data_IF_463047411565
#
_entry.id   IF_463047411565
#
_cell.length_a   1.000
_cell.length_b   1.000
_cell.length_c   1.000
_cell.angle_alpha   90.00
_cell.angle_beta   90.00
_cell.angle_gamma   90.00
#
_symmetry.space_group_name_H-M   'P 1'
#
loop_
_entity.id
_entity.type
_entity.pdbx_description
1 polymer ?
#
# COMPACT_ATOMS: atom_id res chain seq x y z
N UNK A 1 -3.54 26.08 -33.27
CA UNK A 1 -3.17 26.33 -31.99
C UNK A 1 -4.18 26.23 -31.01
N UNK A 2 -4.84 25.89 -31.26
CA UNK A 2 -6.06 25.18 -30.64
C UNK A 2 -5.91 24.21 -29.56
N UNK A 3 -5.36 23.34 -30.71
CA UNK A 3 -5.15 21.55 -30.12
C UNK A 3 -3.28 21.68 -28.87
N UNK A 4 -2.71 22.52 -29.24
CA UNK A 4 -1.57 22.50 -28.01
C UNK A 4 -2.19 23.29 -26.87
N UNK A 5 -3.08 23.79 -26.63
CA UNK A 5 -4.19 24.36 -25.14
C UNK A 5 -4.46 23.12 -24.52
N UNK A 6 -5.32 22.44 -25.42
CA UNK A 6 -5.62 21.24 -24.64
C UNK A 6 -5.10 20.27 -23.94
N UNK A 7 -3.93 20.22 -24.67
CA UNK A 7 -3.03 18.70 -24.42
C UNK A 7 -2.54 19.33 -23.25
N UNK A 8 -2.14 20.46 -22.86
CA UNK A 8 -1.49 21.24 -21.84
C UNK A 8 -2.34 20.83 -20.93
N UNK A 9 -3.77 21.45 -20.91
CA UNK A 9 -4.43 21.77 -19.76
C UNK A 9 -5.00 20.06 -19.32
N UNK A 10 -5.00 19.53 -20.15
CA UNK A 10 -5.09 17.94 -19.74
C UNK A 10 -4.14 17.45 -18.86
N UNK A 11 -2.76 17.50 -19.11
CA UNK A 11 -1.41 17.12 -18.86
C UNK A 11 -1.59 17.69 -17.25
N UNK A 12 -1.92 18.96 -17.23
CA UNK A 12 -1.32 19.90 -16.41
C UNK A 12 -2.37 19.37 -15.36
N UNK A 13 -3.29 19.24 -15.19
CA UNK A 13 -4.70 18.35 -14.72
C UNK A 13 -4.34 17.11 -14.16
N UNK A 14 -3.65 16.27 -15.13
CA UNK A 14 -3.79 14.92 -14.49
C UNK A 14 -2.07 15.14 -14.06
N UNK A 15 -1.35 15.99 -13.47
CA UNK A 15 -0.05 16.21 -13.13
C UNK A 15 -0.58 16.66 -10.99
N UNK A 16 -1.60 17.65 -11.11
CA UNK A 16 -1.75 17.97 -10.36
C UNK A 16 -2.35 16.86 -9.33
N UNK A 17 -2.71 15.39 -9.81
CA UNK A 17 -3.62 14.30 -9.03
C UNK A 17 -3.07 13.51 -8.34
N UNK A 18 -1.78 13.24 -8.40
CA UNK A 18 -0.88 12.16 -7.76
C UNK A 18 0.16 12.50 -6.90
N UNK A 19 -0.16 11.99 -5.20
CA UNK A 19 0.81 12.00 -3.88
C UNK A 19 0.90 10.55 -3.51
N UNK A 20 2.51 10.77 -3.49
CA UNK A 20 3.41 9.70 -2.60
C UNK A 20 3.66 9.95 -1.47
N UNK A 21 3.43 8.81 -0.35
CA UNK A 21 3.66 9.32 0.93
C UNK A 21 4.95 10.06 1.60
N UNK A 22 5.80 9.51 0.90
CA UNK A 22 7.32 10.09 1.12
C UNK A 22 7.54 11.22 0.46
N UNK A 23 7.24 11.81 -0.73
CA UNK A 23 7.52 12.84 -1.41
C UNK A 23 6.63 14.24 -1.16
N UNK A 24 7.37 15.57 -0.94
CA UNK A 24 6.91 16.62 -0.69
C UNK A 24 6.02 17.12 -1.67
N UNK A 25 4.57 16.92 -1.45
CA UNK A 25 3.69 17.67 -2.35
C UNK A 25 4.42 18.80 -4.04
N UNK A 26 4.15 18.28 -4.97
CA UNK A 26 4.26 19.41 -5.87
C UNK A 26 3.15 20.40 -6.00
N UNK A 27 3.47 21.00 -5.61
CA UNK A 27 2.24 22.45 -5.55
C UNK A 27 2.18 23.18 -6.86
N UNK A 28 1.23 22.90 -8.20
CA UNK A 28 0.50 23.39 -9.30
C UNK A 28 -0.25 24.22 -8.75
N UNK A 29 -0.49 25.41 -9.68
CA UNK A 29 -1.37 26.82 -9.32
C UNK A 29 -2.45 26.74 -9.31
N UNK A 30 -3.42 25.63 -8.31
CA UNK A 30 -4.29 25.48 -7.87
C UNK A 30 -4.82 25.46 -6.58
N UNK A 31 -5.54 25.94 -6.08
CA UNK A 31 -5.62 25.96 -4.51
C UNK A 31 -6.22 24.51 -3.96
N UNK A 32 -6.39 23.61 -4.85
CA UNK A 32 -6.70 22.44 -4.79
C UNK A 32 -5.44 21.48 -4.66
N UNK A 33 -5.16 20.43 -3.22
CA UNK A 33 -4.50 19.32 -3.56
C UNK A 33 -4.36 18.10 -2.34
N UNK A 34 -4.38 16.78 -3.24
CA UNK A 34 -4.01 15.76 -2.57
C UNK A 34 -3.38 15.48 -1.78
N UNK A 35 -3.75 15.11 -0.44
CA UNK A 35 -2.42 15.07 1.00
C UNK A 35 -2.59 13.92 1.80
N UNK A 36 -2.25 12.86 1.88
CA UNK A 36 -2.61 11.60 2.66
C UNK A 36 -1.37 11.17 3.55
N UNK A 37 -1.93 10.92 4.76
CA UNK A 37 -0.94 10.01 5.61
C UNK A 37 -1.08 8.69 5.71
N UNK A 38 0.32 7.97 5.69
CA UNK A 38 0.20 6.59 5.75
C UNK A 38 0.46 6.54 7.18
N UNK A 39 -0.78 5.36 8.35
CA UNK A 39 -0.15 5.17 9.87
C UNK A 39 -0.70 3.62 10.32
N UNK A 40 0.24 3.06 11.04
CA UNK A 40 -0.12 2.14 11.43
C UNK A 40 -0.28 1.64 12.62
N UNK A 41 -1.09 2.65 13.89
CA UNK A 41 -1.45 2.67 15.08
C UNK A 41 -1.12 1.32 15.62
N UNK A 42 -1.38 -0.09 15.09
CA UNK A 42 -1.34 -1.12 16.19
C UNK A 42 0.10 -1.68 16.23
N UNK A 43 0.85 -1.49 14.88
CA UNK A 43 2.21 -1.45 14.33
C UNK A 43 2.97 -1.01 15.85
N UNK A 44 3.03 0.99 15.39
CA UNK A 44 3.60 1.64 16.28
C UNK A 44 3.22 1.12 17.87
N UNK A 45 1.83 0.78 18.45
CA UNK A 45 1.87 0.37 19.56
C UNK A 45 2.36 -0.63 20.19
N UNK A 46 2.26 -1.98 19.47
CA UNK A 46 2.94 -2.95 19.67
C UNK A 46 3.16 -3.83 18.64
N UNK A 47 3.32 -3.76 17.41
CA UNK A 47 3.67 -5.02 16.49
C UNK A 47 5.10 -4.65 16.55
N UNK A 48 5.63 -3.39 16.33
CA UNK A 48 6.81 -2.68 16.37
C UNK A 48 8.06 -3.33 17.07
N UNK A 49 7.99 -3.47 18.69
CA UNK A 49 8.03 -3.91 20.00
C UNK A 49 8.25 -5.44 19.42
N UNK A 50 7.17 -6.39 19.59
CA UNK A 50 6.68 -7.82 18.95
C UNK A 50 8.11 -7.80 18.07
N UNK A 51 8.16 -7.39 16.97
CA UNK A 51 8.71 -7.79 15.72
C UNK A 51 10.48 -7.28 16.01
N UNK A 52 10.81 -7.00 16.84
CA UNK A 52 12.42 -6.67 17.59
C UNK A 52 12.93 -8.46 17.89
N UNK A 53 11.43 -8.80 18.97
CA UNK A 53 12.13 -10.17 19.42
C UNK A 53 10.90 -11.33 19.34
N UNK A 54 10.55 -11.21 17.88
CA UNK A 54 9.67 -12.33 17.56
C UNK A 54 9.54 -13.60 17.46
N UNK A 55 9.27 -14.57 17.61
CA UNK A 55 9.65 -16.21 17.80
C UNK A 55 8.37 -16.63 16.92
N UNK A 56 8.84 -17.79 16.25
CA UNK A 56 8.01 -18.83 15.22
C UNK A 56 6.79 -19.02 15.81
N UNK A 57 5.49 -18.99 15.02
CA UNK A 57 4.62 -19.36 15.26
C UNK A 57 3.91 -18.05 15.71
N UNK A 58 4.34 -16.66 15.96
CA UNK A 58 3.94 -15.77 16.53
C UNK A 58 2.84 -14.78 15.55
N UNK A 59 1.96 -14.71 16.20
CA UNK A 59 0.98 -13.48 15.25
C UNK A 59 1.11 -11.93 15.51
N UNK A 60 1.80 -11.15 14.72
CA UNK A 60 2.39 -9.32 15.20
C UNK A 60 1.23 -8.38 14.28
N UNK A 61 0.66 -7.65 14.89
CA UNK A 61 0.16 -6.50 15.06
C UNK A 61 0.68 -5.37 13.84
N UNK A 62 -0.29 -4.86 12.38
CA UNK A 62 0.48 -4.49 11.89
C UNK A 62 -0.91 -3.98 10.77
N UNK A 63 -1.49 -2.48 10.79
CA UNK A 63 -2.48 -2.14 10.22
C UNK A 63 -2.77 -0.89 9.29
N UNK A 64 -1.25 -1.17 8.27
CA UNK A 64 -1.53 0.07 6.84
C UNK A 64 -2.67 0.69 6.51
N UNK A 65 -3.15 1.60 7.51
CA UNK A 65 -4.47 3.18 7.01
C UNK A 65 -4.17 3.77 6.25
N UNK A 66 -5.09 4.49 5.50
CA UNK A 66 -4.32 5.67 5.10
C UNK A 66 -5.83 6.49 5.06
N UNK A 67 -4.95 7.83 5.39
CA UNK A 67 -6.03 9.51 5.98
C UNK A 67 -5.87 10.26 5.03
N UNK A 68 -6.71 11.14 4.53
CA UNK A 68 -6.78 12.31 3.91
C UNK A 68 -6.46 13.63 5.10
N UNK A 69 -5.42 14.15 4.86
CA UNK A 69 -5.57 15.57 5.63
C UNK A 69 -6.14 16.21 5.04
N UNK A 70 -6.66 17.66 6.12
CA UNK A 70 -7.68 18.47 6.42
C UNK A 70 -7.72 19.18 4.96
N UNK A 71 -6.91 19.51 4.29
CA UNK A 71 -7.42 20.35 2.86
C UNK A 71 -7.03 19.40 1.80
N UNK A 72 -7.27 18.16 2.06
CA UNK A 72 -7.16 17.27 0.74
C UNK A 72 -8.43 17.55 0.39
N UNK A 73 -8.74 17.31 -1.23
CA UNK A 73 -9.66 16.31 -1.89
C UNK A 73 -10.08 15.35 -1.77
N UNK A 74 -11.24 14.88 -1.85
CA UNK A 74 -11.59 13.44 -2.47
C UNK A 74 -10.76 12.65 -3.25
N UNK A 75 -10.25 11.73 -2.75
CA UNK A 75 -8.89 10.95 -3.83
C UNK A 75 -9.60 9.14 -3.22
N UNK A 76 -9.40 8.21 -4.66
CA UNK A 76 -8.94 6.60 -4.96
C UNK A 76 -7.25 6.54 -4.32
N UNK A 77 -7.42 5.64 -3.22
CA UNK A 77 -5.95 5.51 -2.59
C UNK A 77 -5.70 3.99 -3.08
N UNK A 78 -4.97 3.83 -3.03
CA UNK A 78 -3.89 2.13 -2.76
C UNK A 78 -3.13 2.39 -1.80
N UNK A 79 -2.53 1.27 -2.00
CA UNK A 79 -1.35 0.74 -0.92
C UNK A 79 -0.55 -0.37 -2.14
N UNK A 80 0.73 -0.07 -2.05
CA UNK A 80 1.95 -1.11 -2.60
C UNK A 80 2.68 -1.85 -1.30
N UNK A 81 2.22 -2.51 -1.71
CA UNK A 81 3.48 -3.82 -0.10
C UNK A 81 4.40 -4.79 -0.86
N UNK A 82 5.69 -4.66 -0.84
CA UNK A 82 6.95 -5.35 -0.65
C UNK A 82 7.50 -5.69 -0.10
N UNK A 83 7.98 -6.96 -0.16
CA UNK A 83 8.39 -8.00 0.45
C UNK A 83 10.17 -8.30 0.67
N UNK A 84 10.80 -7.73 1.72
CA UNK A 84 12.30 -8.08 1.86
C UNK A 84 12.62 -9.28 2.48
N UNK A 85 14.01 -9.76 2.10
CA UNK A 85 14.55 -10.78 2.96
C UNK A 85 15.75 -9.89 3.65
N UNK A 86 16.58 -10.65 4.83
CA UNK A 86 17.52 -9.94 5.28
C UNK A 86 18.61 -9.37 4.96
N UNK A 87 19.18 -9.49 3.53
CA UNK A 87 19.47 -8.67 2.69
C UNK A 87 19.36 -7.95 1.98
N UNK A 88 17.94 -7.13 2.54
CA UNK A 88 17.53 -6.32 1.50
C UNK A 88 17.10 -6.59 -0.10
N UNK A 89 16.79 -8.10 -0.11
CA UNK A 89 16.69 -8.03 -1.84
C UNK A 89 15.25 -8.14 -1.48
N UNK A 90 14.66 -7.66 -2.37
CA UNK A 90 12.98 -8.22 -3.03
C UNK A 90 12.40 -9.41 -3.24
N UNK A 91 11.63 -10.14 -2.58
CA UNK A 91 10.92 -10.95 -3.09
C UNK A 91 9.63 -11.17 -3.58
N UNK A 92 8.95 -11.97 -4.40
CA UNK A 92 7.90 -12.26 -4.56
C UNK A 92 6.74 -12.54 -3.48
N UNK A 93 5.77 -12.56 -3.85
CA UNK A 93 4.91 -13.11 -2.12
C UNK A 93 5.17 -14.02 -2.00
N UNK A 94 5.31 -15.24 -2.74
CA UNK A 94 5.13 -16.64 -3.00
C UNK A 94 6.68 -16.73 -2.34
N UNK A 95 7.58 -16.29 -2.35
CA UNK A 95 8.99 -16.58 -1.97
C UNK A 95 8.81 -16.09 -0.55
N UNK A 96 8.19 -15.00 -0.09
CA UNK A 96 8.34 -14.50 1.54
C UNK A 96 7.20 -15.44 2.16
N UNK A 97 5.99 -15.67 1.90
CA UNK A 97 5.15 -16.58 2.18
C UNK A 97 5.53 -18.13 2.51
N UNK A 98 6.53 -18.60 1.45
CA UNK A 98 6.90 -20.06 1.99
C UNK A 98 8.09 -19.99 2.77
N UNK A 99 8.83 -18.25 3.24
CA UNK A 99 9.77 -18.33 4.05
C UNK A 99 8.87 -18.08 5.30
N UNK A 100 8.62 -17.10 5.37
CA UNK A 100 7.82 -16.64 6.73
C UNK A 100 6.81 -16.53 7.47
N UNK A 101 6.14 -16.95 6.35
CA UNK A 101 4.19 -16.96 7.12
C UNK A 101 3.13 -18.17 7.18
N UNK A 102 2.91 -18.34 7.53
CA UNK A 102 2.00 -19.84 8.85
C UNK A 102 1.27 -19.83 7.34
N UNK A 103 1.49 -21.77 7.28
CA UNK A 103 0.96 -21.93 5.93
C UNK A 103 1.69 -22.01 4.55
N UNK A 104 2.27 -20.95 4.15
CA UNK A 104 3.61 -20.56 3.46
C UNK A 104 2.54 -20.13 2.15
N UNK A 105 2.75 -20.03 0.58
CA UNK A 105 1.96 -19.85 -0.51
C UNK A 105 0.85 -20.87 -0.79
N UNK A 106 0.74 -21.84 -0.44
CA UNK A 106 -0.59 -22.89 -0.68
C UNK A 106 -1.36 -22.15 0.48
N UNK A 107 -1.37 -21.32 1.72
CA UNK A 107 -2.31 -20.99 2.55
C UNK A 107 -2.21 -19.36 2.46
N UNK A 108 -2.29 -18.07 1.77
CA UNK A 108 -1.00 -17.29 1.31
C UNK A 108 -2.27 -16.05 2.46
N UNK A 109 -3.28 -16.70 2.57
CA UNK A 109 -4.22 -15.63 3.31
C UNK A 109 -4.40 -15.98 4.80
N UNK A 110 -3.88 -17.06 4.91
CA UNK A 110 -3.82 -17.84 6.42
C UNK A 110 -2.82 -16.71 7.12
N UNK A 111 -1.66 -16.35 6.60
CA UNK A 111 -0.47 -15.51 7.10
C UNK A 111 -0.79 -13.92 7.64
N UNK A 112 -1.49 -13.90 6.25
CA UNK A 112 -1.99 -12.28 6.47
C UNK A 112 -2.92 -11.94 6.14
N UNK A 113 -3.96 -11.25 6.80
CA UNK A 113 -5.59 -11.24 7.02
C UNK A 113 -6.17 -10.32 5.72
N UNK A 114 -5.67 -10.38 4.83
CA UNK A 114 -5.92 -9.18 3.80
C UNK A 114 -7.63 -8.83 3.91
N UNK A 115 -7.62 -7.69 4.02
CA UNK A 115 -9.06 -6.92 3.98
C UNK A 115 -9.77 -6.73 3.33
N UNK A 116 -11.58 -7.40 2.86
CA UNK A 116 -12.10 -7.25 1.92
C UNK A 116 -12.88 -5.88 1.22
N UNK A 117 -12.58 -5.02 2.47
CA UNK A 117 -12.59 -3.65 1.73
C UNK A 117 -11.34 -3.03 0.89
N UNK A 118 -10.44 -3.82 0.49
CA UNK A 118 -9.32 -3.73 -0.59
C UNK A 118 -9.39 -4.70 -1.45
N UNK A 119 -9.29 -3.85 -2.94
CA UNK A 119 -9.45 -4.45 -3.73
C UNK A 119 -7.82 -5.06 -5.11
N UNK A 120 -7.16 -6.00 -4.78
CA UNK A 120 -5.95 -6.27 -5.91
C UNK A 120 -6.23 -5.56 -7.13
N UNK A 121 -5.82 -4.44 -7.17
CA UNK A 121 -5.74 -4.04 -9.25
C UNK A 121 -4.13 -4.58 -9.51
N UNK A 122 -3.14 -5.19 -9.14
CA UNK A 122 -2.28 -5.84 -10.08
C UNK A 122 -0.75 -5.45 -9.08
N UNK A 123 0.20 -6.12 -10.42
CA UNK A 123 1.32 -5.43 -10.15
C UNK A 123 2.25 -4.76 -10.33
N UNK A 124 2.99 -4.15 -9.57
CA UNK A 124 4.08 -2.64 -10.28
C UNK A 124 4.96 -3.25 -11.32
N UNK A 125 5.47 -4.79 -11.71
CA UNK A 125 6.75 -5.17 -11.85
C UNK A 125 6.26 -6.66 -12.67
N UNK A 126 5.30 -6.93 -12.80
CA UNK A 126 5.33 -8.29 -13.50
C UNK A 126 4.19 -8.27 -14.78
N UNK A 127 4.55 -9.11 -15.77
CA UNK A 127 3.77 -9.38 -16.84
C UNK A 127 2.80 -10.62 -16.52
N UNK A 128 2.62 -11.02 -14.85
CA UNK A 128 2.20 -11.79 -14.64
C UNK A 128 1.14 -11.78 -14.09
N UNK A 129 -0.38 -12.22 -14.54
CA UNK A 129 -1.48 -12.29 -13.78
C UNK A 129 -2.22 -12.58 -12.19
N UNK A 130 -0.95 -13.41 -11.83
CA UNK A 130 -0.93 -13.73 -10.48
C UNK A 130 -0.06 -13.55 -9.19
N UNK A 131 -1.20 -13.11 -8.45
CA UNK A 131 -0.47 -12.19 -7.56
C UNK A 131 0.61 -13.16 -6.50
N UNK A 132 0.18 -14.46 -6.62
CA UNK A 132 0.86 -15.37 -5.86
C UNK A 132 2.53 -14.82 -6.15
N UNK A 133 2.79 -14.45 -7.15
CA UNK A 133 4.39 -14.18 -7.99
C UNK A 133 5.03 -12.79 -8.04
N UNK A 134 4.14 -11.84 -7.50
CA UNK A 134 4.36 -11.21 -7.62
C UNK A 134 5.18 -10.16 -6.45
N UNK A 135 6.23 -9.07 -6.72
CA UNK A 135 7.18 -8.43 -5.82
C UNK A 135 6.53 -7.08 -5.32
N UNK A 136 5.56 -6.88 -6.11
CA UNK A 136 4.84 -5.11 -5.54
C UNK A 136 3.76 -5.45 -5.54
N UNK A 137 2.75 -5.82 -4.59
CA UNK A 137 1.26 -6.39 -4.65
C UNK A 137 0.62 -4.63 -4.69
N UNK A 138 -0.47 -4.74 -5.42
CA UNK A 138 -0.91 -3.18 -5.61
C UNK A 138 -2.91 -3.85 -5.01
N UNK A 139 -2.71 -2.98 -3.72
CA UNK A 139 -4.57 -3.09 -3.45
C UNK A 139 -5.29 -1.24 -3.58
N UNK A 140 -6.01 -1.56 -4.00
CA UNK A 140 -6.96 -0.19 -3.84
C UNK A 140 -8.36 -0.76 -3.21
N UNK A 141 -8.04 0.92 -2.14
CA UNK A 141 -9.25 0.92 -1.15
C UNK A 141 -10.87 1.02 -2.09
N UNK A 142 -11.91 0.31 -1.66
CA UNK A 142 -13.12 0.29 -2.67
C UNK A 142 -14.12 1.59 -3.08
N UNK A 143 -14.09 2.25 -2.13
CA UNK A 143 -14.43 3.60 -2.25
C UNK A 143 -12.89 4.58 -2.41
N UNK A 144 -13.81 5.92 -2.81
CA UNK A 144 -12.41 7.05 -2.65
C UNK A 144 -13.07 7.66 -1.31
N UNK A 145 -11.38 7.98 -0.82
CA UNK A 145 -11.93 8.43 1.04
C UNK A 145 -12.16 10.05 0.48
N UNK A 146 -13.47 10.59 0.91
CA UNK A 146 -14.13 11.80 1.52
C UNK A 146 -14.55 12.20 2.58
N UNK A 147 -13.81 13.58 2.82
CA UNK A 147 -13.78 14.71 3.79
C UNK A 147 -15.14 15.33 4.12
N UNK A 148 -15.78 15.89 2.86
CA UNK A 148 -16.75 16.96 2.85
C UNK A 148 -18.33 15.93 2.97
N UNK A 149 -18.13 14.28 3.40
CA UNK A 149 -19.26 13.64 3.50
C UNK A 149 -20.23 14.09 4.56
N UNK A 150 -21.09 15.85 4.15
CA UNK A 150 -21.55 16.46 5.38
C UNK A 150 -22.74 15.85 5.69
N UNK A 151 -23.05 14.49 5.22
CA UNK A 151 -24.54 13.59 5.26
C UNK A 151 -24.55 12.52 6.10
N UNK A 152 -23.21 12.03 6.80
CA UNK A 152 -23.04 10.95 7.30
C UNK A 152 -22.38 11.24 8.73
N UNK A 153 -22.85 11.04 9.78
CA UNK A 153 -21.51 10.77 11.41
C UNK A 153 -20.10 9.92 10.91
N UNK A 154 -20.23 9.31 9.66
CA UNK A 154 -18.94 8.15 9.94
C UNK A 154 -17.76 8.95 8.86
N UNK A 155 -16.56 9.18 9.33
CA UNK A 155 -15.92 9.67 8.77
C UNK A 155 -14.85 9.15 7.67
N UNK A 156 -15.26 9.33 6.60
CA UNK A 156 -15.11 8.65 5.27
C UNK A 156 -13.57 9.03 4.62
N UNK A 157 -12.85 9.81 5.79
CA UNK A 157 -11.58 10.84 5.33
C UNK A 157 -10.95 9.65 5.70
N UNK A 158 -10.79 8.52 5.99
CA UNK A 158 -9.88 7.30 6.98
C UNK A 158 -10.71 6.08 5.96
N UNK A 159 -9.52 5.34 5.41
CA UNK A 159 -9.75 3.81 5.22
C UNK A 159 -9.44 3.05 6.08
N UNK A 160 -10.05 1.34 6.12
CA UNK A 160 -9.86 0.41 7.26
C UNK A 160 -8.51 0.26 6.54
N UNK A 161 -7.98 -0.66 7.60
CA UNK A 161 -6.46 -1.16 7.55
C UNK A 161 -6.91 -2.30 6.18
N UNK A 162 -5.41 -1.90 5.65
CA UNK A 162 -5.51 -3.62 4.35
C UNK A 162 -5.30 -5.04 5.15
N UNK A 163 -4.77 -4.95 6.02
CA UNK A 163 -4.45 -5.89 6.70
C UNK A 163 -4.12 -5.62 8.65
N UNK A 164 -4.67 -6.54 9.45
CA UNK A 164 -4.23 -6.16 10.79
C UNK A 164 -3.32 -6.97 11.17
N UNK A 165 -2.96 -8.26 10.88
CA UNK A 165 -2.30 -8.89 11.45
C UNK A 165 -0.90 -10.03 10.56
N UNK A 166 0.37 -10.17 10.71
CA UNK A 166 1.13 -10.65 10.24
C UNK A 166 1.48 -12.16 10.90
N UNK A 167 0.59 -13.08 10.44
CA UNK A 167 1.18 -14.89 11.22
C UNK A 167 2.32 -15.05 10.58
N UNK A 168 3.59 -15.38 11.60
CA UNK A 168 4.58 -15.48 11.04
C UNK A 168 4.58 -17.25 10.84
N UNK A 169 5.49 -17.92 10.42
CA UNK A 169 5.52 -19.85 9.87
C UNK A 169 6.12 -19.96 11.31
N UNK A 170 5.71 -21.07 12.08
CA UNK A 170 6.37 -21.67 13.15
C UNK A 170 7.68 -22.41 12.77
N UNK A 171 7.92 -22.87 11.94
CA UNK A 171 8.48 -23.40 10.75
C UNK A 171 10.01 -22.39 10.54
N UNK A 172 10.18 -21.12 10.59
CA UNK A 172 11.17 -20.48 10.71
C UNK A 172 12.33 -20.85 11.88
N UNK A 173 13.83 -21.06 11.21
CA UNK A 173 14.46 -21.15 12.28
C UNK A 173 15.72 -20.19 12.39
N UNK A 174 16.38 -20.80 13.71
CA UNK A 174 17.58 -20.04 13.43
C UNK A 174 18.87 -20.27 12.68
N UNK A 175 19.55 -19.25 12.46
CA UNK A 175 20.90 -19.61 11.06
C UNK A 175 22.01 -20.10 12.16
N UNK A 176 22.32 -21.54 11.65
CA UNK A 176 23.11 -22.27 12.53
C UNK A 176 24.75 -21.97 13.06
N UNK A 177 24.87 -20.96 12.12
CA UNK A 177 26.28 -19.98 12.56
C UNK A 177 25.86 -19.07 13.46
N UNK A 178 24.89 -17.96 13.38
CA UNK A 178 24.82 -16.91 14.10
C UNK A 178 23.74 -17.05 15.28
N UNK A 179 23.04 -18.29 15.23
CA UNK A 179 22.17 -18.14 16.08
C UNK A 179 21.12 -17.53 16.06
N UNK A 180 20.97 -16.65 15.30
CA UNK A 180 19.44 -15.64 15.24
C UNK A 180 18.60 -16.11 14.24
N UNK A 181 17.66 -15.77 14.51
CA UNK A 181 16.40 -15.84 13.70
C UNK A 181 16.53 -14.88 12.73
N UNK A 182 16.25 -14.72 11.05
CA UNK A 182 16.08 -13.89 9.86
C UNK A 182 14.91 -12.58 10.43
N UNK A 183 15.66 -12.03 9.85
CA UNK A 183 15.30 -10.46 9.45
C UNK A 183 14.78 -10.34 8.01
N UNK A 184 13.58 -10.04 8.35
CA UNK A 184 12.88 -9.69 7.16
C UNK A 184 11.84 -8.78 7.13
N UNK A 185 11.42 -7.55 6.06
CA UNK A 185 10.67 -6.39 6.30
C UNK A 185 9.31 -6.90 5.09
N UNK A 186 8.12 -6.04 5.60
CA UNK A 186 7.17 -5.71 4.71
C UNK A 186 7.17 -4.10 4.52
N UNK A 187 7.42 -3.05 3.51
CA UNK A 187 7.20 -2.09 3.64
C UNK A 187 5.77 -1.98 2.36
N UNK A 188 5.51 -0.75 3.10
CA UNK A 188 3.63 -0.18 2.45
C UNK A 188 4.26 1.06 1.79
N UNK A 189 3.44 1.36 1.03
CA UNK A 189 3.61 2.96 0.45
C UNK A 189 2.22 2.96 -0.35
N UNK A 190 1.73 4.15 0.22
CA UNK A 190 0.48 4.67 -0.42
C UNK A 190 0.44 5.76 -1.35
N UNK A 191 -0.33 5.46 -2.27
CA UNK A 191 -0.63 6.22 -3.40
C UNK A 191 -1.93 6.85 -3.45
N UNK A 192 -2.51 8.61 -3.79
CA UNK A 192 -3.60 8.59 -4.50
C UNK A 192 -3.85 9.43 -5.68
N UNK A 193 -5.00 9.55 -6.28
CA UNK A 193 -5.36 9.97 -7.27
C UNK A 193 -6.76 11.07 -6.48
N UNK A 194 -7.18 12.00 -7.34
CA UNK A 194 -8.12 12.60 -7.23
C UNK A 194 -9.63 11.23 -7.79
N UNK A 195 -10.57 11.71 -7.27
CA UNK A 195 -11.89 11.05 -7.20
C UNK A 195 -12.82 11.73 -7.86
N UNK A 196 -13.11 13.12 -7.64
CA UNK A 196 -13.74 14.10 -8.73
C UNK A 196 -13.52 14.05 -10.54
N UNK A 197 -14.18 13.88 -10.95
CA UNK A 197 -14.10 13.97 -12.79
C UNK A 197 -13.38 12.57 -12.89
N UNK A 198 -13.09 11.85 -12.47
CA UNK A 198 -12.09 10.34 -12.62
C UNK A 198 -12.87 8.77 -12.04
N UNK A 199 -13.08 8.01 -13.43
CA UNK A 199 -13.84 6.77 -13.22
C UNK A 199 -12.97 5.68 -12.18
N UNK A 200 -13.70 5.14 -11.52
CA UNK A 200 -12.73 4.07 -10.61
C UNK A 200 -11.44 3.07 -11.56
N UNK A 201 -11.65 2.80 -13.12
CA UNK A 201 -10.97 2.10 -14.09
C UNK A 201 -9.72 3.48 -14.17
N UNK A 202 -10.03 4.84 -14.38
CA UNK A 202 -8.94 5.31 -14.66
C UNK A 202 -8.28 5.95 -13.32
N UNK A 203 -8.61 6.03 -12.44
CA UNK A 203 -7.99 6.00 -10.89
C UNK A 203 -6.99 4.88 -11.01
N UNK A 204 -7.70 4.04 -10.92
CA UNK A 204 -6.92 2.18 -10.94
C UNK A 204 -5.72 2.07 -11.65
N UNK A 205 -5.77 2.49 -12.79
CA UNK A 205 -4.69 2.59 -14.11
C UNK A 205 -3.57 2.97 -13.61
N UNK A 206 -4.49 4.78 -13.11
CA UNK A 206 -3.37 6.09 -12.59
C UNK A 206 -2.54 5.37 -11.80
N UNK A 207 -2.95 4.74 -10.48
CA UNK A 207 -2.39 4.02 -9.41
C UNK A 207 -1.56 3.65 -9.66
N UNK A 208 -1.73 2.27 -10.64
CA UNK A 208 -0.81 1.31 -11.03
C UNK A 208 0.61 1.87 -11.85
N UNK A 209 0.32 2.76 -12.84
CA UNK A 209 1.38 3.89 -13.28
C UNK A 209 2.17 4.36 -12.52
N UNK A 210 1.86 5.19 -11.55
CA UNK A 210 2.48 5.67 -9.94
C UNK A 210 3.02 4.77 -9.93
N UNK A 211 2.96 3.62 -9.16
CA UNK A 211 3.53 2.23 -8.55
C UNK A 211 4.65 1.74 -9.35
N UNK A 212 5.39 2.12 -10.74
CA UNK A 212 6.11 1.69 -11.46
C UNK A 212 7.37 2.53 -11.41
N UNK A 213 6.88 4.06 -11.63
CA UNK A 213 7.82 4.89 -11.86
C UNK A 213 9.23 4.36 -10.19
N UNK A 214 10.11 4.43 -10.79
CA UNK A 214 10.91 3.87 -9.77
C UNK A 214 12.06 5.30 -9.30
N UNK A 215 11.06 4.96 -7.73
CA UNK A 215 12.45 6.08 -6.57
C UNK A 215 13.57 6.23 -6.96
N UNK A 216 14.32 6.92 -7.51
CA UNK A 216 15.42 7.64 -7.84
C UNK A 216 16.02 7.79 -5.82
#
# INVERSE_FOLDING_TARGET
>A
SVIAVVSVSCMAAYALLKTVTETKTNVFASDKSISIDLTEPQWERYGKEAAKVYVPGQTIDKDPTVSLNDESISAYVALKVQFFDEKNNELTFREFADRYLYGGSELANAGIDWSKDWTFIGNANSDLENDEYASRLMYMFNKPLDKDNANTDIKENISKPLFTKVHLSNEITADNTTKRLPEFNIKVTAYAVQAEGVSVEEAKNSLLEMSIVRED
#
